data_IF_335923909134
#
_entry.id   IF_335923909134
#
_cell.length_a   1.000
_cell.length_b   1.000
_cell.length_c   1.000
_cell.angle_alpha   90.00
_cell.angle_beta   90.00
_cell.angle_gamma   90.00
#
_symmetry.space_group_name_H-M   'P 1'
#
loop_
_entity.id
_entity.type
_entity.pdbx_description
1 polymer ?
#
# COMPACT_ATOMS: atom_id res chain seq x y z
N UNK A 1 -7.74 -2.53 16.78
CA UNK A 1 -6.52 -1.21 15.58
C UNK A 1 -5.17 -1.71 16.11
N UNK A 2 -4.22 -2.22 15.31
CA UNK A 2 -3.05 -2.19 15.71
C UNK A 2 -1.94 -1.39 14.87
N UNK A 3 -0.99 -1.22 15.29
CA UNK A 3 -0.43 -0.33 14.95
C UNK A 3 1.22 -1.30 14.07
N UNK A 4 1.33 -0.60 13.28
CA UNK A 4 3.01 -1.79 12.84
C UNK A 4 3.55 -0.43 11.65
N UNK A 5 3.95 -1.26 10.85
CA UNK A 5 4.57 -1.18 9.69
C UNK A 5 5.37 -1.38 8.62
N UNK A 6 5.26 -0.99 7.34
CA UNK A 6 5.74 -2.15 6.15
C UNK A 6 7.15 -2.26 5.89
N UNK A 7 7.55 -3.27 6.25
CA UNK A 7 8.65 -3.63 6.23
C UNK A 7 9.94 -3.22 4.69
N UNK A 8 9.36 -2.68 4.18
CA UNK A 8 10.25 -2.36 2.68
C UNK A 8 11.12 -1.33 3.27
N UNK A 9 10.56 -0.70 3.98
CA UNK A 9 11.86 0.59 4.09
C UNK A 9 13.11 -0.38 4.91
N UNK A 10 13.17 -1.13 5.96
CA UNK A 10 14.48 -1.93 6.36
C UNK A 10 14.73 -3.05 5.12
N UNK A 11 14.36 -3.57 4.26
CA UNK A 11 14.74 -4.14 3.31
C UNK A 11 15.37 -2.84 2.12
N UNK A 12 14.77 -1.97 1.49
CA UNK A 12 15.76 -1.21 0.89
C UNK A 12 16.62 -0.31 1.61
N UNK A 13 16.93 -0.07 2.70
CA UNK A 13 18.53 0.15 3.18
C UNK A 13 19.12 -0.66 3.73
N UNK A 14 18.58 -2.15 3.55
CA UNK A 14 19.66 -3.36 3.21
C UNK A 14 19.71 -4.57 4.34
N UNK A 15 18.19 -4.37 5.12
CA UNK A 15 17.91 -5.40 6.28
C UNK A 15 16.67 -5.96 5.82
N UNK A 16 16.93 -7.19 5.77
CA UNK A 16 15.89 -8.45 5.01
C UNK A 16 15.80 -9.02 6.11
N UNK A 17 16.18 -9.21 7.53
CA UNK A 17 16.23 -10.61 8.09
C UNK A 17 14.83 -10.31 9.53
N UNK A 18 14.19 -10.91 8.98
CA UNK A 18 12.89 -10.78 10.07
C UNK A 18 12.61 -10.65 11.22
N UNK A 19 13.49 -12.01 11.19
CA UNK A 19 13.81 -11.73 13.29
C UNK A 19 14.73 -10.84 13.90
N UNK A 20 15.24 -10.12 13.62
CA UNK A 20 15.93 -8.51 13.55
C UNK A 20 14.87 -7.33 13.77
N UNK A 21 14.08 -7.20 12.29
CA UNK A 21 13.24 -6.13 12.16
C UNK A 21 12.01 -6.70 13.03
N UNK A 22 11.50 -7.55 13.44
CA UNK A 22 10.93 -8.21 14.34
C UNK A 22 11.06 -7.81 15.94
N UNK A 23 12.47 -7.79 16.64
CA UNK A 23 12.58 -7.46 17.29
C UNK A 23 12.56 -6.12 18.03
N UNK A 24 13.27 -5.47 16.60
CA UNK A 24 13.13 -3.73 16.72
C UNK A 24 12.07 -3.41 16.66
N UNK A 25 10.74 -3.68 16.05
CA UNK A 25 9.43 -3.52 16.25
C UNK A 25 8.69 -3.58 17.79
N UNK A 26 8.96 -4.79 18.35
CA UNK A 26 8.70 -4.74 19.27
C UNK A 26 9.44 -4.04 20.48
N UNK A 27 10.33 -3.55 20.72
CA UNK A 27 11.54 -2.50 21.18
C UNK A 27 10.64 -0.96 21.02
N UNK A 28 10.35 -0.96 19.81
CA UNK A 28 10.25 0.55 19.24
C UNK A 28 8.37 0.31 19.61
N UNK A 29 7.54 -0.35 20.20
CA UNK A 29 6.46 -0.89 20.59
C UNK A 29 5.56 -0.15 19.66
N UNK A 30 5.79 -1.13 18.14
CA UNK A 30 4.82 -1.89 17.73
C UNK A 30 4.10 -2.80 18.10
N UNK A 31 3.49 -3.15 17.50
CA UNK A 31 2.35 -4.46 17.59
C UNK A 31 1.99 -5.54 16.49
N UNK A 32 1.91 -4.86 15.65
CA UNK A 32 2.18 -5.88 14.47
C UNK A 32 3.10 -5.41 13.44
N UNK A 33 3.49 -6.21 12.27
CA UNK A 33 4.22 -5.89 10.82
C UNK A 33 3.53 -5.95 10.25
N UNK A 34 3.71 -5.46 8.77
CA UNK A 34 3.47 -5.59 7.34
C UNK A 34 3.90 -6.04 6.50
N UNK A 35 4.62 -7.36 5.79
CA UNK A 35 5.19 -7.76 4.94
C UNK A 35 5.06 -7.86 3.70
N UNK A 36 6.60 -6.83 3.57
CA UNK A 36 6.66 -6.77 2.02
C UNK A 36 7.20 -7.45 1.11
N UNK A 37 7.39 -7.51 0.01
CA UNK A 37 8.12 -8.36 -1.29
C UNK A 37 9.31 -9.12 -0.78
N UNK A 38 10.10 -8.19 -0.20
CA UNK A 38 11.62 -8.50 0.13
C UNK A 38 11.86 -9.41 0.91
N UNK A 39 10.76 -9.59 2.00
CA UNK A 39 11.18 -10.36 2.83
C UNK A 39 11.55 -11.27 2.24
N UNK A 40 12.61 -13.09 2.60
CA UNK A 40 12.64 -14.06 2.58
C UNK A 40 11.34 -14.89 3.39
N UNK A 41 10.53 -15.91 2.89
CA UNK A 41 9.47 -16.16 3.41
C UNK A 41 9.61 -17.93 3.81
N UNK A 42 10.10 -18.06 4.46
CA UNK A 42 11.29 -19.27 5.49
C UNK A 42 10.01 -19.24 6.65
N UNK A 43 9.34 -20.72 6.42
CA UNK A 43 8.12 -21.20 7.46
C UNK A 43 8.45 -21.29 8.89
N UNK A 44 9.82 -21.60 8.97
CA UNK A 44 10.24 -22.11 10.56
C UNK A 44 10.77 -20.65 11.09
N UNK A 45 11.08 -19.70 9.70
CA UNK A 45 11.37 -18.70 10.85
C UNK A 45 10.32 -17.87 11.49
N UNK A 46 9.28 -17.72 10.36
CA UNK A 46 8.25 -17.20 10.56
C UNK A 46 7.21 -17.79 11.77
N UNK A 47 7.83 -19.21 12.00
CA UNK A 47 6.87 -19.70 13.02
C UNK A 47 7.41 -19.27 14.70
N UNK A 48 8.62 -18.49 14.68
CA UNK A 48 9.03 -18.07 15.85
C UNK A 48 8.51 -16.96 15.91
N UNK A 49 8.45 -15.84 15.28
CA UNK A 49 8.45 -14.54 14.59
C UNK A 49 6.79 -14.25 15.33
N UNK A 50 5.77 -14.49 14.53
CA UNK A 50 4.55 -14.65 14.93
C UNK A 50 4.55 -15.03 15.88
N UNK A 51 4.96 -15.69 17.01
CA UNK A 51 4.38 -16.02 18.30
C UNK A 51 5.14 -14.55 19.24
N UNK A 52 5.92 -13.98 18.74
CA UNK A 52 6.12 -12.97 20.05
C UNK A 52 5.15 -11.44 18.32
N UNK A 53 5.00 -11.18 17.61
CA UNK A 53 4.70 -9.98 16.91
C UNK A 53 4.10 -10.43 15.81
N UNK A 54 2.45 -10.36 15.34
CA UNK A 54 1.27 -10.65 14.65
C UNK A 54 1.62 -9.77 13.16
N UNK A 55 1.98 -10.56 12.02
CA UNK A 55 1.46 -9.93 10.67
C UNK A 55 -0.05 -9.33 10.53
N UNK A 56 -0.37 -8.11 10.13
CA UNK A 56 -0.72 -7.71 10.15
C UNK A 56 -1.63 -7.70 8.52
N UNK A 57 -0.67 -7.42 7.83
CA UNK A 57 -1.29 -8.17 6.05
C UNK A 57 0.25 -8.17 5.83
N UNK A 58 0.08 -9.27 4.46
CA UNK A 58 1.23 -9.38 3.63
C UNK A 58 0.92 -7.86 2.33
N UNK A 59 1.80 -7.99 1.52
CA UNK A 59 1.85 -6.56 0.50
C UNK A 59 2.12 -7.24 -0.84
N UNK A 60 1.62 -7.42 -1.58
CA UNK A 60 2.48 -7.62 -3.36
C UNK A 60 1.54 -7.03 -4.43
N UNK A 61 2.31 -5.90 -4.18
CA UNK A 61 1.71 -5.04 -5.76
C UNK A 61 2.46 -4.90 -6.95
N UNK A 62 1.80 -5.91 -8.19
CA UNK A 62 2.20 -5.87 -9.40
C UNK A 62 1.36 -5.59 -10.41
N UNK A 63 2.08 -5.37 -11.30
CA UNK A 63 0.93 -5.30 -13.00
C UNK A 63 0.56 -6.54 -13.08
N UNK A 64 -0.46 -7.29 -12.55
CA UNK A 64 -1.48 -8.77 -13.04
C UNK A 64 -2.17 -8.42 -14.05
N UNK A 65 -2.24 -8.08 -14.87
CA UNK A 65 -2.50 -7.77 -16.59
C UNK A 65 -1.84 -7.44 -17.11
N UNK A 66 -0.42 -7.72 -17.65
CA UNK A 66 0.93 -7.38 -18.22
C UNK A 66 0.40 -7.56 -19.48
N UNK A 67 0.54 -6.79 -20.62
CA UNK A 67 0.66 -6.86 -21.97
C UNK A 67 1.40 -8.34 -22.11
N UNK A 68 2.88 -8.31 -21.84
CA UNK A 68 3.02 -9.48 -21.28
C UNK A 68 2.08 -10.80 -20.76
N UNK A 69 1.80 -11.85 -21.25
CA UNK A 69 0.84 -12.43 -20.83
C UNK A 69 1.79 -13.81 -19.58
N UNK A 70 2.98 -14.17 -19.76
CA UNK A 70 3.82 -15.09 -19.22
C UNK A 70 4.19 -14.16 -18.31
N UNK A 71 4.67 -13.16 -18.31
CA UNK A 71 4.90 -11.96 -16.37
C UNK A 71 3.39 -12.29 -15.97
N UNK A 72 2.38 -11.77 -16.52
CA UNK A 72 1.03 -11.25 -16.05
C UNK A 72 0.79 -12.61 -14.86
N UNK A 73 0.78 -13.90 -15.64
CA UNK A 73 0.81 -15.43 -15.20
C UNK A 73 1.88 -15.15 -14.20
N UNK A 74 3.11 -15.24 -14.35
CA UNK A 74 4.31 -15.31 -13.26
C UNK A 74 3.61 -14.57 -11.83
N UNK A 75 3.30 -13.57 -12.08
CA UNK A 75 2.91 -12.02 -11.03
C UNK A 75 1.70 -12.87 -10.23
N UNK A 76 0.52 -13.25 -11.13
CA UNK A 76 -0.82 -13.56 -10.32
C UNK A 76 0.12 -15.52 -9.71
N UNK A 77 0.56 -16.18 -10.01
CA UNK A 77 0.65 -17.21 -9.35
C UNK A 77 1.53 -16.83 -7.79
N UNK A 78 2.75 -15.59 -8.30
CA UNK A 78 2.96 -15.74 -7.06
C UNK A 78 2.16 -15.01 -6.02
N UNK A 79 1.12 -14.51 -6.21
CA UNK A 79 0.50 -13.71 -5.42
C UNK A 79 -0.06 -14.82 -4.76
N UNK A 80 -0.93 -15.45 -5.58
CA UNK A 80 -1.56 -16.71 -4.67
C UNK A 80 -0.96 -17.43 -4.00
N UNK A 81 0.39 -17.52 -3.65
CA UNK A 81 1.40 -18.45 -3.05
C UNK A 81 1.76 -17.57 -1.93
N UNK A 82 1.60 -15.87 -2.26
CA UNK A 82 1.92 -15.40 -0.63
C UNK A 82 0.54 -14.95 0.13
N UNK A 83 -0.47 -15.62 -0.58
CA UNK A 83 -1.55 -15.65 -0.24
C UNK A 83 -1.60 -16.73 0.56
N UNK A 84 -1.34 -18.06 0.48
CA UNK A 84 -1.52 -19.28 1.16
C UNK A 84 -0.33 -19.02 2.21
N UNK A 85 0.94 -18.60 2.00
CA UNK A 85 1.55 -18.09 2.90
C UNK A 85 1.20 -17.44 4.30
N UNK A 86 0.56 -15.85 3.89
CA UNK A 86 -0.41 -14.66 4.40
C UNK A 86 -1.42 -16.04 5.74
N UNK A 87 -2.04 -16.78 5.04
CA UNK A 87 -2.82 -17.61 6.10
C UNK A 87 -2.17 -18.43 6.42
N UNK A 88 -1.18 -18.93 5.95
CA UNK A 88 -0.58 -19.68 7.39
C UNK A 88 0.30 -19.16 8.47
N UNK A 89 0.30 -17.81 8.34
CA UNK A 89 0.94 -17.08 9.48
C UNK A 89 -0.13 -16.66 9.90
N UNK A 90 -1.55 -16.42 10.01
CA UNK A 90 -2.50 -16.21 11.12
C UNK A 90 -2.68 -14.48 10.06
N UNK A 91 -2.21 -14.03 9.03
CA UNK A 91 -2.74 -12.67 8.76
C UNK A 91 -4.10 -13.10 7.90
N UNK A 92 -4.74 -11.68 7.89
CA UNK A 92 -6.12 -12.13 7.80
C UNK A 92 -6.55 -10.94 6.55
N UNK A 93 -5.35 -10.13 6.00
CA UNK A 93 -5.14 -9.40 4.68
C UNK A 93 -3.93 -9.87 3.91
N UNK A 94 -4.39 -9.70 2.30
CA UNK A 94 -3.80 -9.56 1.21
C UNK A 94 -3.72 -8.51 0.66
N UNK A 95 -3.02 -7.36 0.78
CA UNK A 95 -2.80 -6.18 -0.27
C UNK A 95 -2.22 -6.15 -1.72
N UNK A 96 -3.07 -5.78 -2.16
CA UNK A 96 -2.19 -5.86 -3.84
C UNK A 96 -2.93 -4.77 -5.12
N UNK A 97 -2.85 -4.40 -5.84
CA UNK A 97 -2.65 -3.46 -7.20
C UNK A 97 -3.27 -4.68 -7.77
N UNK A 98 -4.01 -4.04 -8.72
CA UNK A 98 -4.85 -4.58 -10.29
C UNK A 98 -4.09 -4.65 -11.07
N UNK A 99 -3.17 -3.98 -11.59
CA UNK A 99 -2.77 -3.59 -12.69
C UNK A 99 -3.42 -3.20 -13.92
N UNK A 100 -2.76 -2.51 -15.02
CA UNK A 100 -2.82 -1.65 -16.63
C UNK A 100 -2.61 -3.12 -17.79
N UNK A 101 -3.21 -2.62 -19.08
CA UNK A 101 -2.54 -3.07 -19.91
C UNK A 101 -2.75 -1.80 -20.87
N UNK A 102 -1.60 -1.47 -21.47
CA UNK A 102 -0.91 -0.34 -22.03
C UNK A 102 -1.60 -0.73 -23.03
N UNK A 103 -1.68 -1.68 -23.49
CA UNK A 103 -2.39 -1.59 -25.12
C UNK A 103 -3.59 -0.97 -25.46
N UNK A 104 -4.60 -1.23 -24.11
CA UNK A 104 -5.53 -1.08 -24.17
C UNK A 104 -5.96 0.32 -23.42
N UNK A 105 -4.75 0.86 -22.77
CA UNK A 105 -5.06 1.85 -21.82
C UNK A 105 -4.55 3.18 -22.63
N UNK A 106 -3.50 2.77 -22.98
CA UNK A 106 -2.50 3.90 -23.27
C UNK A 106 -2.50 3.65 -24.92
N UNK A 107 -2.82 4.35 -25.98
CA UNK A 107 -3.12 4.33 -27.10
C UNK A 107 -1.91 5.08 -27.24
N UNK A 108 -0.97 5.33 -28.76
CA UNK A 108 -0.27 5.64 -29.22
C UNK A 108 -0.26 7.26 -29.54
N UNK A 109 -2.15 7.61 -30.09
CA UNK A 109 -2.20 9.12 -30.12
C UNK A 109 -2.00 9.36 -28.60
N UNK A 110 -1.66 8.95 -27.68
CA UNK A 110 -1.72 10.05 -26.18
C UNK A 110 -2.82 9.74 -25.57
N UNK A 111 -2.19 10.05 -24.14
CA UNK A 111 -3.76 10.18 -23.18
C UNK A 111 -3.81 8.99 -22.31
N UNK A 112 -4.43 8.57 -21.33
CA UNK A 112 -4.62 7.26 -20.41
C UNK A 112 -5.69 7.19 -20.20
N UNK A 113 -6.49 6.15 -20.86
CA UNK A 113 -7.81 5.86 -20.27
C UNK A 113 -7.98 4.50 -19.00
N UNK A 114 -7.70 4.37 -18.21
CA UNK A 114 -7.52 2.81 -17.79
C UNK A 114 -8.84 2.26 -17.19
N UNK A 115 -9.84 2.82 -17.72
CA UNK A 115 -11.47 2.44 -17.47
C UNK A 115 -11.37 1.07 -18.80
N UNK A 116 -10.22 1.60 -20.07
CA UNK A 116 -10.27 -0.13 -21.38
C UNK A 116 -9.34 -1.23 -20.68
N UNK A 117 -9.01 -1.06 -19.35
CA UNK A 117 -8.37 -2.34 -18.60
C UNK A 117 -9.49 -2.96 -17.54
N UNK A 118 -10.46 -2.42 -17.93
CA UNK A 118 -11.44 -2.89 -16.92
C UNK A 118 -11.84 -4.40 -16.93
N UNK A 119 -11.97 -4.71 -17.97
CA UNK A 119 -12.60 -6.19 -17.79
C UNK A 119 -11.62 -7.28 -17.23
N UNK A 120 -10.15 -7.08 -18.12
CA UNK A 120 -9.59 -8.04 -17.77
C UNK A 120 -8.78 -7.85 -16.22
N UNK A 121 -9.07 -6.61 -15.62
CA UNK A 121 -8.88 -6.86 -14.17
C UNK A 121 -9.78 -6.80 -13.15
N UNK A 122 -10.85 -7.11 -13.69
CA UNK A 122 -12.30 -7.60 -13.39
C UNK A 122 -12.11 -9.56 -13.31
N UNK A 123 -11.79 -9.91 -14.36
CA UNK A 123 -11.38 -11.26 -14.43
C UNK A 123 -10.28 -11.98 -13.34
N UNK A 124 -9.62 -10.48 -13.42
CA UNK A 124 -8.16 -11.35 -12.33
C UNK A 124 -8.97 -11.08 -10.77
N UNK A 125 -9.50 -10.36 -10.56
CA UNK A 125 -10.16 -9.66 -9.41
C UNK A 125 -11.23 -10.91 -8.73
N UNK A 126 -12.31 -11.40 -9.49
CA UNK A 126 -12.65 -12.50 -9.41
C UNK A 126 -12.10 -13.77 -8.51
N UNK A 127 -10.64 -14.01 -9.54
CA UNK A 127 -10.32 -15.30 -9.24
C UNK A 127 -9.92 -15.04 -7.77
N UNK A 128 -9.46 -13.58 -8.29
CA UNK A 128 -8.51 -13.68 -6.70
C UNK A 128 -8.77 -13.76 -5.24
N UNK A 129 -10.43 -12.73 -5.19
CA UNK A 129 -11.00 -12.92 -3.96
C UNK A 129 -11.78 -14.46 -3.99
N UNK A 130 -11.96 -15.04 -4.98
CA UNK A 130 -12.56 -16.23 -4.65
C UNK A 130 -11.21 -16.82 -3.95
N UNK A 131 -10.24 -16.91 -4.18
CA UNK A 131 -8.47 -17.80 -3.42
C UNK A 131 -9.09 -16.89 -2.19
N UNK A 132 -8.82 -15.63 -1.98
CA UNK A 132 -9.10 -14.96 -0.38
C UNK A 132 -10.12 -15.73 0.46
N UNK A 133 -11.19 -15.83 -0.50
CA UNK A 133 -12.20 -16.21 1.11
C UNK A 133 -12.02 -17.45 1.23
N UNK A 134 -11.72 -18.66 -0.04
CA UNK A 134 -11.04 -20.08 0.70
C UNK A 134 -9.97 -20.39 1.77
N UNK A 135 -8.91 -18.93 1.74
CA UNK A 135 -7.74 -18.89 3.02
C UNK A 135 -8.33 -18.24 3.89
N UNK A 136 -9.70 -17.37 3.82
CA UNK A 136 -10.06 -16.63 5.29
C UNK A 136 -9.54 -15.53 5.09
N UNK A 137 -9.27 -14.82 3.96
CA UNK A 137 -8.37 -13.40 3.99
C UNK A 137 -9.40 -12.50 3.15
N UNK A 138 -8.85 -11.24 3.68
CA UNK A 138 -9.54 -9.82 2.52
C UNK A 138 -8.61 -9.40 1.90
N UNK A 139 -9.37 -9.11 0.44
CA UNK A 139 -8.18 -9.25 -0.52
C UNK A 139 -8.49 -7.39 -0.74
N UNK A 140 -7.52 -6.79 0.00
CA UNK A 140 -7.35 -5.34 -0.09
C UNK A 140 -6.16 -4.79 -1.41
N UNK A 141 -7.24 -3.33 -2.04
CA UNK A 141 -6.64 -2.77 -3.71
C UNK A 141 -6.24 -1.37 -2.62
N UNK A 142 -4.43 -1.48 -2.72
CA UNK A 142 -4.12 -0.03 -2.80
C UNK A 142 -3.92 0.88 -3.84
N UNK A 143 -4.44 1.92 -3.48
CA UNK A 143 -4.50 3.01 -4.46
C UNK A 143 -3.10 3.51 -5.07
N UNK A 144 -2.02 3.10 -4.92
CA UNK A 144 -0.78 3.00 -5.57
C UNK A 144 -0.84 3.12 -6.63
N UNK A 145 -0.62 4.07 -7.96
CA UNK A 145 -0.47 3.70 -8.79
C UNK A 145 0.67 3.68 -9.49
N UNK A 146 1.44 3.50 -9.12
CA UNK A 146 3.18 3.16 -9.26
C UNK A 146 3.41 1.84 -9.73
N UNK A 147 2.74 1.06 -9.70
CA UNK A 147 2.61 -0.89 -10.39
C UNK A 147 1.84 -0.65 -11.47
N UNK A 148 1.52 0.62 -11.68
CA UNK A 148 0.35 0.16 -13.47
C UNK A 148 -0.97 -0.34 -12.74
N UNK A 149 -1.42 0.15 -12.27
CA UNK A 149 -2.84 0.04 -10.91
C UNK A 149 -3.60 1.02 -11.61
N UNK A 150 -5.12 0.33 -11.81
CA UNK A 150 -6.10 1.17 -11.98
C UNK A 150 -7.15 1.34 -10.73
N UNK A 151 -7.36 0.53 -9.52
CA UNK A 151 -7.90 0.84 -8.59
C UNK A 151 -6.92 2.36 -7.97
N UNK A 152 -6.84 3.19 -8.42
CA UNK A 152 -6.00 4.47 -7.92
C UNK A 152 -6.96 5.85 -7.68
N UNK A 153 -8.51 5.70 -7.84
CA UNK A 153 -9.34 6.53 -7.70
C UNK A 153 -10.75 6.19 -6.97
N UNK A 154 -11.60 7.05 -6.21
CA UNK A 154 -12.77 6.21 -5.95
C UNK A 154 -13.90 6.12 -6.99
N UNK A 155 -13.65 7.18 -7.96
CA UNK A 155 -14.22 6.73 -9.12
C UNK A 155 -13.97 5.14 -10.00
N UNK A 156 -12.93 4.54 -10.04
CA UNK A 156 -12.11 3.42 -10.04
C UNK A 156 -13.17 1.75 -8.94
N UNK A 157 -12.74 2.48 -8.11
CA UNK A 157 -13.55 1.64 -6.54
C UNK A 157 -14.70 1.71 -6.66
N UNK A 158 -15.56 2.57 -7.37
CA UNK A 158 -17.05 2.78 -7.05
C UNK A 158 -17.59 1.78 -8.55
N UNK A 159 -16.68 1.52 -9.62
CA UNK A 159 -16.94 0.81 -10.87
C UNK A 159 -16.17 -0.72 -10.31
N UNK A 160 -15.39 -0.94 -9.46
CA UNK A 160 -14.66 -2.33 -9.13
C UNK A 160 -15.62 -3.00 -8.65
N UNK A 161 -16.28 -2.18 -7.17
CA UNK A 161 -17.14 -2.68 -6.18
C UNK A 161 -18.64 -2.95 -6.56
N UNK A 162 -18.75 -2.26 -7.33
CA UNK A 162 -20.54 -2.43 -8.32
C UNK A 162 -20.43 -3.77 -8.78
N UNK A 163 -18.90 -3.96 -9.74
CA UNK A 163 -19.19 -5.42 -10.25
C UNK A 163 -18.53 -6.47 -9.59
N UNK A 164 -17.85 -6.39 -8.50
CA UNK A 164 -17.38 -7.11 -7.61
C UNK A 164 -18.20 -6.95 -6.01
N UNK A 165 -19.10 -7.35 -5.61
CA UNK A 165 -19.71 -6.24 -4.50
C UNK A 165 -19.49 -7.14 -3.20
N UNK A 166 -18.01 -8.82 -3.11
CA UNK A 166 -18.02 -9.27 -2.42
C UNK A 166 -17.39 -8.59 -1.32
N UNK A 167 -17.84 -9.24 0.00
CA UNK A 167 -16.70 -8.13 1.58
C UNK A 167 -15.15 -8.85 1.48
N UNK A 168 -15.27 -9.68 0.64
CA UNK A 168 -13.18 -10.44 0.58
C UNK A 168 -12.75 -9.41 -0.42
N UNK A 169 -13.32 -8.56 -0.88
CA UNK A 169 -12.74 -7.43 -1.12
C UNK A 169 -13.07 -5.91 -0.86
N UNK A 170 -11.59 -5.22 0.00
CA UNK A 170 -11.61 -4.06 0.13
C UNK A 170 -10.36 -3.24 -0.43
N UNK A 171 -10.05 -2.27 0.73
CA UNK A 171 -9.15 -1.34 0.71
C UNK A 171 -8.29 -1.20 1.84
N UNK A 172 -6.66 -1.06 1.33
CA UNK A 172 -5.81 -0.42 1.94
C UNK A 172 -5.79 1.07 1.64
N UNK A 173 -5.95 1.56 2.30
CA UNK A 173 -6.37 3.60 2.35
C UNK A 173 -5.17 4.13 2.32
N UNK A 174 -4.10 4.55 1.02
CA UNK A 174 -3.08 5.66 1.32
C UNK A 174 -3.32 6.51 0.85
N UNK A 175 -3.81 7.43 1.62
CA UNK A 175 -3.72 9.43 1.26
C UNK A 175 -3.02 9.83 0.54
N UNK A 176 -1.53 8.95 0.68
CA UNK A 176 -0.39 10.11 0.44
C UNK A 176 -0.15 10.14 -1.35
N UNK A 177 -1.34 8.81 -1.73
CA UNK A 177 -1.28 8.51 -3.18
C UNK A 177 -2.07 10.15 -3.65
N UNK A 178 -3.32 9.85 -3.07
CA UNK A 178 -4.50 11.25 -3.67
C UNK A 178 -3.81 13.12 -3.26
N UNK A 179 -2.92 12.93 -2.51
CA UNK A 179 -2.36 14.43 -2.39
C UNK A 179 -1.71 14.89 -3.62
N UNK A 180 -0.55 13.88 -4.07
CA UNK A 180 -0.24 14.61 -5.65
C UNK A 180 -1.08 14.34 -6.70
N UNK A 181 -2.03 13.65 -6.47
CA UNK A 181 -2.80 13.36 -7.63
C UNK A 181 -4.50 14.22 -7.58
N UNK A 182 -4.25 15.12 -6.65
CA UNK A 182 -5.11 16.40 -6.57
C UNK A 182 -6.76 15.91 -5.99
N UNK A 183 -6.71 14.33 -5.24
CA UNK A 183 -8.11 13.84 -5.01
C UNK A 183 -8.27 14.01 -3.87
N UNK A 184 -9.11 14.44 -3.24
CA UNK A 184 -9.84 14.62 -1.95
C UNK A 184 -9.45 13.41 -0.95
N UNK A 185 -8.42 13.63 0.00
CA UNK A 185 -7.92 12.81 0.92
C UNK A 185 -8.65 12.66 2.38
N UNK A 186 -10.09 12.78 2.85
CA UNK A 186 -11.04 12.74 3.48
C UNK A 186 -12.33 11.97 3.01
N UNK A 187 -13.07 12.73 2.12
CA UNK A 187 -14.59 12.25 1.49
C UNK A 187 -14.33 10.81 1.35
N UNK A 188 -13.42 10.24 0.56
CA UNK A 188 -13.16 8.83 -0.26
C UNK A 188 -13.03 7.84 1.12
N UNK A 189 -12.49 8.10 2.57
CA UNK A 189 -12.74 7.12 3.81
C UNK A 189 -13.80 7.34 4.41
N UNK A 190 -14.76 8.31 4.21
CA UNK A 190 -16.31 8.48 4.47
C UNK A 190 -17.21 7.52 3.81
N UNK A 191 -16.92 7.77 2.54
CA UNK A 191 -18.01 7.14 1.41
C UNK A 191 -17.08 5.39 1.12
N UNK A 192 -15.97 5.15 1.34
CA UNK A 192 -16.14 3.43 1.30
C UNK A 192 -15.53 3.17 2.87
N UNK A 193 -16.13 3.69 3.57
CA UNK A 193 -15.43 3.44 4.73
C UNK A 193 -15.83 1.86 5.04
N UNK A 194 -16.56 1.21 5.01
CA UNK A 194 -17.03 -0.43 5.03
C UNK A 194 -16.13 -1.36 4.29
N UNK A 195 -15.08 -0.89 3.37
CA UNK A 195 -14.55 -1.52 2.38
C UNK A 195 -13.24 -0.61 3.12
N UNK A 196 -13.03 -0.28 4.04
CA UNK A 196 -11.64 -0.07 4.37
C UNK A 196 -11.00 -0.62 5.63
N UNK A 197 -10.09 -1.77 5.43
CA UNK A 197 -9.40 -2.55 6.46
C UNK A 197 -8.05 -2.90 6.81
N UNK A 198 -7.79 -2.06 5.87
CA UNK A 198 -5.94 -1.58 6.45
C UNK A 198 -5.38 -0.03 6.04
N UNK A 199 -4.81 0.94 6.37
CA UNK A 199 -4.35 1.92 6.33
C UNK A 199 -3.04 2.11 6.54
N UNK A 200 -2.12 2.52 4.70
CA UNK A 200 -1.03 3.50 5.48
C UNK A 200 -0.42 4.48 5.76
N UNK A 201 -0.20 4.65 7.14
CA UNK A 201 0.73 6.14 7.39
C UNK A 201 1.63 6.36 6.63
N UNK A 202 1.35 7.54 5.45
CA UNK A 202 2.28 8.10 4.63
C UNK A 202 1.89 9.03 4.51
N UNK A 203 2.82 10.29 4.39
CA UNK A 203 2.67 11.81 4.44
C UNK A 203 2.98 11.95 2.47
N UNK A 204 2.56 12.86 2.06
CA UNK A 204 3.39 13.61 0.67
C UNK A 204 3.15 14.94 0.64
N UNK A 205 4.75 15.79 0.25
CA UNK A 205 4.88 17.08 0.13
C UNK A 205 4.67 17.65 -0.81
N UNK A 206 4.44 18.88 -0.97
CA UNK A 206 4.14 19.17 -2.63
C UNK A 206 4.69 20.47 -2.36
N UNK A 207 5.49 20.86 -3.59
CA UNK A 207 6.82 21.68 -4.28
C UNK A 207 5.37 22.55 -5.23
N UNK A 208 5.00 23.72 -4.86
CA UNK A 208 3.93 24.59 -5.74
C UNK A 208 5.04 24.80 -6.47
N UNK A 209 6.23 25.45 -6.59
CA UNK A 209 6.96 26.10 -6.83
C UNK A 209 7.56 25.58 -8.32
N UNK A 210 7.53 24.28 -8.14
CA UNK A 210 8.56 23.35 -9.27
C UNK A 210 7.29 23.27 -10.03
N UNK A 211 5.89 22.40 -9.46
CA UNK A 211 5.03 22.34 -10.54
C UNK A 211 4.52 23.39 -11.49
N UNK A 212 4.71 24.63 -11.21
CA UNK A 212 4.65 25.92 -11.66
C UNK A 212 5.36 25.87 -12.85
N UNK A 213 6.48 25.55 -12.78
CA UNK A 213 7.33 24.98 -13.80
C UNK A 213 7.43 24.14 -14.67
N UNK A 214 6.80 22.94 -14.11
CA UNK A 214 6.97 22.07 -14.73
C UNK A 214 6.06 21.20 -15.64
N UNK A 215 4.76 21.59 -14.64
CA UNK A 215 3.22 20.83 -14.45
C UNK A 215 3.06 19.49 -14.16
N UNK A 216 2.18 19.28 -14.41
CA UNK A 216 1.68 17.81 -13.44
C UNK A 216 2.27 16.86 -14.64
N UNK A 217 2.13 17.05 -16.07
CA UNK A 217 3.27 15.75 -16.79
C UNK A 217 4.09 15.19 -16.91
N UNK A 218 5.07 16.17 -16.22
CA UNK A 218 6.69 15.90 -16.37
C UNK A 218 6.30 15.09 -14.58
N UNK A 219 6.80 13.99 -15.04
CA UNK A 219 6.48 13.34 -13.87
C UNK A 219 8.11 12.59 -13.74
N UNK A 220 8.59 13.24 -12.69
CA UNK A 220 10.29 13.10 -12.50
C UNK A 220 9.94 11.70 -11.41
N UNK A 221 9.05 11.04 -11.29
CA UNK A 221 8.92 10.00 -10.21
C UNK A 221 9.91 8.77 -10.62
N UNK A 222 11.38 9.06 -10.75
CA UNK A 222 12.20 7.48 -10.80
C UNK A 222 12.37 6.71 -9.91
N UNK A 223 12.39 5.62 -9.86
CA UNK A 223 12.26 4.30 -8.99
C UNK A 223 12.82 4.81 -7.84
N UNK A 224 14.24 5.40 -7.72
CA UNK A 224 14.36 5.68 -6.33
C UNK A 224 15.85 7.28 -6.48
N UNK A 225 15.49 7.85 -6.18
CA UNK A 225 16.50 9.06 -5.67
C UNK A 225 15.64 10.39 -6.12
N UNK A 226 15.83 11.34 -5.21
CA UNK A 226 15.26 12.41 -5.21
C UNK A 226 15.53 13.49 -6.46
N UNK A 227 14.92 13.69 -7.50
CA UNK A 227 15.09 14.32 -8.54
C UNK A 227 14.70 16.03 -7.68
N UNK A 228 15.68 17.17 -8.28
CA UNK A 228 15.65 18.24 -7.83
C UNK A 228 14.37 19.03 -8.34
N UNK A 229 14.18 18.51 -9.85
CA UNK A 229 13.12 18.99 -10.63
C UNK A 229 11.34 18.41 -10.19
N UNK A 230 11.74 17.54 -9.31
CA UNK A 230 10.43 16.93 -8.38
C UNK A 230 9.25 17.53 -7.57
N UNK A 231 8.12 17.79 -8.16
CA UNK A 231 7.11 18.81 -7.24
C UNK A 231 5.98 18.08 -6.83
N UNK A 232 6.62 16.67 -6.10
CA UNK A 232 6.34 16.09 -4.82
C UNK A 232 6.71 14.98 -4.33
N UNK A 233 6.97 14.47 -3.22
CA UNK A 233 7.79 13.51 -2.73
C UNK A 233 6.68 12.92 -1.39
N UNK A 234 7.08 11.67 -1.52
CA UNK A 234 6.69 10.94 -0.02
C UNK A 234 7.40 11.45 0.69
N UNK A 235 6.87 11.41 2.74
CA UNK A 235 7.76 11.84 3.22
C UNK A 235 7.33 11.28 4.58
N UNK A 236 7.37 10.94 5.87
CA UNK A 236 6.84 10.15 7.25
C UNK A 236 6.10 11.37 7.25
N UNK A 237 4.76 10.65 8.20
CA UNK A 237 3.54 11.45 8.77
C UNK A 237 4.34 12.71 9.15
N UNK A 238 2.97 13.64 9.25
CA UNK A 238 3.11 15.16 9.61
C UNK A 238 4.29 15.99 9.27
N UNK A 239 5.23 15.48 8.12
CA UNK A 239 6.02 16.49 7.09
C UNK A 239 5.48 16.65 5.67
N UNK A 240 4.36 16.20 5.09
CA UNK A 240 3.70 16.80 3.93
C UNK A 240 2.21 17.83 4.38
N UNK A 241 0.83 17.54 3.27
CA UNK A 241 -0.24 18.14 3.23
C UNK A 241 -1.05 17.65 3.78
N UNK A 242 -1.30 16.37 4.61
CA UNK A 242 -2.41 15.52 5.50
C UNK A 242 -2.77 16.18 6.74
N UNK A 243 -3.67 16.97 6.64
CA UNK A 243 -4.11 17.19 8.34
C UNK A 243 -4.52 15.57 8.70
N UNK A 244 -3.60 15.47 9.54
CA UNK A 244 -3.37 14.11 10.42
C UNK A 244 -4.61 14.02 11.49
N UNK A 245 -4.48 15.38 12.60
CA UNK A 245 -6.11 15.44 13.23
C UNK A 245 -7.43 14.68 12.50
N UNK A 246 -7.73 15.57 11.73
CA UNK A 246 -8.81 15.61 10.76
C UNK A 246 -9.17 13.67 10.13
N UNK A 247 -7.54 13.39 10.01
CA UNK A 247 -7.62 11.93 9.39
C UNK A 247 -7.41 11.21 10.46
N UNK A 248 -7.04 10.76 11.42
CA UNK A 248 -7.13 10.21 12.33
C UNK A 248 -8.51 10.23 12.94
N UNK A 249 -9.28 11.37 13.13
CA UNK A 249 -11.04 11.46 13.24
C UNK A 249 -11.98 10.62 12.67
N UNK A 250 -11.83 10.43 11.37
CA UNK A 250 -12.43 9.62 10.63
C UNK A 250 -11.98 7.96 10.72
N UNK A 251 -10.71 7.82 10.88
CA UNK A 251 -9.94 6.24 11.02
C UNK A 251 -10.57 6.00 12.32
N UNK A 252 -10.90 6.77 13.67
CA UNK A 252 -11.82 6.10 14.50
C UNK A 252 -12.86 5.57 14.42
N UNK A 253 -13.37 5.94 13.47
CA UNK A 253 -14.66 6.09 13.17
C UNK A 253 -15.36 4.42 12.20
N UNK A 254 -14.09 3.98 11.78
CA UNK A 254 -14.14 3.11 11.00
C UNK A 254 -14.65 1.98 11.27
N UNK A 255 -15.72 0.96 10.69
CA UNK A 255 -16.24 -0.09 11.45
C UNK A 255 -15.68 -1.32 11.27
N UNK A 256 -14.46 -1.51 10.42
CA UNK A 256 -13.71 -3.03 9.93
C UNK A 256 -13.50 -3.11 11.73
N UNK A 257 -13.21 -4.71 11.73
CA UNK A 257 -12.80 -5.09 12.78
C UNK A 257 -11.56 -5.60 12.55
N UNK A 258 -11.10 -5.95 11.29
CA UNK A 258 -9.62 -5.89 10.58
C UNK A 258 -8.88 -4.29 10.57
N UNK A 259 -9.22 -3.57 10.85
CA UNK A 259 -8.39 -2.12 10.26
C UNK A 259 -7.26 -2.52 11.33
N UNK A 260 -6.25 -2.50 10.78
CA UNK A 260 -4.74 -2.07 11.18
C UNK A 260 -3.89 -0.82 10.30
N UNK A 261 -3.21 -0.06 10.85
CA UNK A 261 -2.47 1.40 10.70
C UNK A 261 -1.02 0.59 10.75
N UNK A 262 -0.33 1.27 9.56
CA UNK A 262 0.97 0.96 8.72
C UNK A 262 1.46 1.60 8.53
N UNK A 263 2.71 2.18 9.14
CA UNK A 263 3.81 3.18 8.78
C UNK A 263 4.00 2.80 6.95
N UNK A 264 4.11 3.57 6.08
CA UNK A 264 4.95 2.61 4.87
C UNK A 264 5.66 4.05 4.86
N UNK A 265 7.00 3.88 5.21
CA UNK A 265 7.93 5.00 5.17
C UNK A 265 8.44 4.87 4.18
N UNK A 266 8.25 5.53 3.38
CA UNK A 266 9.04 6.37 1.90
C UNK A 266 9.76 8.07 1.81
N UNK A 267 10.73 8.08 2.90
CA UNK A 267 11.25 9.35 2.76
C UNK A 267 12.85 9.33 2.85
N UNK A 268 13.31 9.74 1.69
CA UNK A 268 14.45 9.62 1.12
C UNK A 268 15.58 10.03 2.52
N UNK A 269 15.13 10.78 3.53
CA UNK A 269 15.71 11.58 4.39
C UNK A 269 16.54 10.21 5.90
N UNK A 270 15.68 9.34 5.78
CA UNK A 270 15.42 8.17 6.47
C UNK A 270 15.72 6.93 6.09
N UNK A 271 15.69 6.72 4.91
CA UNK A 271 16.49 5.43 4.49
C UNK A 271 17.86 4.92 3.83
N UNK A 272 18.55 5.92 4.58
CA UNK A 272 20.36 5.81 4.47
C UNK A 272 20.77 4.50 4.84
N UNK A 273 20.13 3.78 6.28
CA UNK A 273 20.67 2.69 6.85
C UNK A 273 19.23 1.92 7.63
N UNK A 274 19.68 1.04 8.26
CA UNK A 274 18.46 0.59 8.95
C UNK A 274 18.21 1.40 10.52
N UNK A 275 19.36 1.54 10.70
CA UNK A 275 19.32 2.94 12.03
C UNK A 275 18.30 3.93 11.86
N UNK A 276 18.57 4.41 10.87
CA UNK A 276 17.81 5.75 10.22
C UNK A 276 16.37 5.68 9.78
N UNK A 277 15.91 4.29 9.21
CA UNK A 277 15.13 3.57 9.31
C UNK A 277 14.17 3.61 10.32
N UNK A 278 14.66 2.80 11.53
CA UNK A 278 14.47 2.99 12.74
C UNK A 278 14.18 4.55 13.51
N UNK A 279 14.42 5.24 13.32
CA UNK A 279 14.39 6.75 13.85
C UNK A 279 13.40 7.19 13.05
N UNK A 280 13.13 7.05 11.89
CA UNK A 280 11.74 7.25 11.19
C UNK A 280 10.79 7.24 11.69
N UNK A 281 10.47 6.21 11.99
CA UNK A 281 9.63 4.97 12.38
C UNK A 281 8.81 5.63 14.08
N UNK A 282 10.18 5.83 14.26
CA UNK A 282 10.41 6.39 16.05
C UNK A 282 9.13 7.34 16.01
N UNK A 283 9.93 8.51 15.15
CA UNK A 283 9.37 9.88 15.10
C UNK A 283 7.76 9.59 14.69
N UNK A 284 7.30 9.00 14.25
CA UNK A 284 6.31 8.83 13.32
C UNK A 284 5.48 8.30 14.36
N UNK A 285 5.70 7.26 14.93
CA UNK A 285 5.02 6.39 16.27
C UNK A 285 4.74 7.84 17.13
N UNK A 286 5.62 8.20 17.79
CA UNK A 286 5.63 9.46 18.85
C UNK A 286 4.56 10.61 17.99
N UNK A 287 4.64 10.90 16.90
CA UNK A 287 3.85 11.72 16.22
C UNK A 287 2.43 11.21 16.42
N UNK A 288 1.93 9.82 15.88
CA UNK A 288 0.71 9.30 15.81
C UNK A 288 0.05 9.40 17.24
N UNK A 289 1.02 9.36 18.22
CA UNK A 289 0.33 9.07 19.74
C UNK A 289 -0.17 10.72 20.10
N UNK A 290 0.21 11.98 19.64
CA UNK A 290 -0.77 13.24 19.28
C UNK A 290 -1.89 13.24 18.68
N UNK A 291 -2.25 12.03 17.45
CA UNK A 291 -3.24 12.46 16.98
C UNK A 291 -4.43 11.41 17.56
N UNK A 292 -3.82 10.28 18.53
CA UNK A 292 -5.04 9.45 18.88
C UNK A 292 -5.40 10.09 20.20
#
# INVERSE_FOLDING_TARGET
MRIGFHTNAYVWSGLADIERIARNAIEDGFNCIELGPGIPLEREIFSRVTKEIPVAAMIYCRNFIDDDTEAAMREQAELFRRMEFASDLGARKMICSTGISRRLSIPDSGGCDPTKSLEPVLEFLHRAVCRAKELGLVLCLENCPMYRNIATSPYLWKVIFDNIPDPALGLCYDASHFVWQFIDVYGPMEEYRDRIHHVHLKDTRLYPEKLQRIGILHNTARERGFDENQWWRHTILGNGEINWHRFMEIVKTLPSPLLDLSFEQEDCCFESDPQNVRRGLEIQLRRLNTYL
#
